data_IF_746229655766
#
_entry.id   IF_746229655766
#
_cell.length_a   1.000
_cell.length_b   1.000
_cell.length_c   1.000
_cell.angle_alpha   90.00
_cell.angle_beta   90.00
_cell.angle_gamma   90.00
#
_symmetry.space_group_name_H-M   'P 1'
#
loop_
_entity.id
_entity.type
_entity.pdbx_description
1 polymer ?
#
# COMPACT_ATOMS: atom_id res chain seq x y z
N UNK A 1 -16.64 15.07 39.64
CA UNK A 1 -17.03 16.00 38.04
C UNK A 1 -15.89 15.18 37.25
N UNK A 2 -16.55 14.03 36.67
CA UNK A 2 -16.10 12.90 36.44
C UNK A 2 -16.91 12.03 34.89
N UNK A 3 -17.86 12.29 34.64
CA UNK A 3 -18.65 11.82 33.31
C UNK A 3 -18.33 12.27 32.15
N UNK A 4 -17.38 13.76 31.99
CA UNK A 4 -17.26 14.27 30.66
C UNK A 4 -16.15 13.16 30.52
N UNK A 5 -14.82 13.23 31.18
CA UNK A 5 -13.70 12.24 30.91
C UNK A 5 -14.26 11.39 30.53
N UNK A 6 -14.81 10.52 30.94
CA UNK A 6 -15.17 9.30 30.04
C UNK A 6 -15.90 8.86 28.53
N UNK A 7 -16.81 10.16 28.35
CA UNK A 7 -17.37 10.52 26.84
C UNK A 7 -16.32 11.07 25.79
N UNK A 8 -15.25 11.95 26.97
CA UNK A 8 -14.02 12.67 25.81
C UNK A 8 -13.78 11.36 25.55
N UNK A 9 -13.11 10.72 26.30
CA UNK A 9 -12.17 9.41 25.60
C UNK A 9 -12.81 8.60 25.04
N UNK A 10 -14.12 7.91 25.08
CA UNK A 10 -14.78 7.69 23.91
C UNK A 10 -14.54 8.14 22.75
N UNK A 11 -15.33 9.39 22.85
CA UNK A 11 -14.95 10.27 20.96
C UNK A 11 -13.64 10.51 20.49
N UNK A 12 -12.50 10.40 21.79
CA UNK A 12 -11.15 10.38 21.22
C UNK A 12 -10.86 8.94 20.40
N UNK A 13 -11.19 7.15 21.32
CA UNK A 13 -10.81 6.59 20.92
C UNK A 13 -11.54 6.19 19.55
N UNK A 14 -13.15 6.92 19.25
CA UNK A 14 -13.65 6.71 18.28
C UNK A 14 -13.21 7.39 16.81
N UNK A 15 -12.89 8.49 17.31
CA UNK A 15 -11.84 9.13 16.06
C UNK A 15 -10.84 9.03 15.53
N UNK A 16 -9.91 7.92 16.85
CA UNK A 16 -8.73 7.60 16.13
C UNK A 16 -9.13 6.34 15.68
N UNK A 17 -9.95 5.74 15.87
CA UNK A 17 -10.58 4.21 15.00
C UNK A 17 -11.42 4.72 13.65
N UNK A 18 -11.69 5.69 13.54
CA UNK A 18 -11.99 5.98 12.86
C UNK A 18 -10.83 6.65 11.14
N UNK A 19 -9.89 7.44 11.52
CA UNK A 19 -8.61 7.40 11.20
C UNK A 19 -8.37 6.41 10.74
N UNK A 20 -7.56 5.75 11.52
CA UNK A 20 -6.83 3.93 11.16
C UNK A 20 -7.93 3.18 10.53
N UNK A 21 -8.84 3.31 10.52
CA UNK A 21 -10.02 2.48 9.38
C UNK A 21 -9.56 3.09 8.08
N UNK A 22 -10.39 4.42 8.09
CA UNK A 22 -9.89 5.08 6.71
C UNK A 22 -8.61 4.76 5.84
N UNK A 23 -7.23 4.45 6.98
CA UNK A 23 -5.71 4.53 6.55
C UNK A 23 -5.53 3.25 5.89
N UNK A 24 -6.25 2.24 6.47
CA UNK A 24 -6.21 0.86 6.37
C UNK A 24 -7.56 0.28 4.73
N UNK A 25 -8.57 1.02 4.47
CA UNK A 25 -9.03 1.07 3.81
C UNK A 25 -8.48 1.87 1.72
N UNK A 26 -7.69 2.79 2.27
CA UNK A 26 -7.04 3.73 1.48
C UNK A 26 -5.78 2.49 0.93
N UNK A 27 -4.98 2.02 1.92
CA UNK A 27 -3.78 1.04 1.42
C UNK A 27 -4.61 -0.28 0.70
N UNK A 28 -5.82 -0.48 1.02
CA UNK A 28 -6.95 -1.61 0.45
C UNK A 28 -6.85 -1.38 -0.84
N UNK A 29 -7.41 0.03 -1.05
CA UNK A 29 -7.24 -0.10 -2.42
C UNK A 29 -6.12 0.03 -3.88
N UNK A 30 -4.60 0.55 -2.86
CA UNK A 30 -3.99 0.54 -3.73
C UNK A 30 -3.37 -0.86 -4.00
N UNK A 31 -3.60 -1.92 -3.01
CA UNK A 31 -3.09 -3.38 -3.32
C UNK A 31 -4.11 -3.82 -3.76
N UNK A 32 -5.39 -3.54 -4.34
CA UNK A 32 -6.17 -4.38 -5.35
C UNK A 32 -5.63 -3.32 -6.32
N UNK A 33 -5.51 -2.32 -6.80
CA UNK A 33 -4.87 -1.83 -8.11
C UNK A 33 -3.52 -2.37 -8.27
N UNK A 34 -2.28 -2.96 -7.43
CA UNK A 34 -1.21 -3.29 -7.55
C UNK A 34 -1.23 -4.68 -8.30
N UNK A 35 -2.57 -5.62 -7.48
CA UNK A 35 -2.51 -7.24 -7.90
C UNK A 35 -3.46 -6.53 -9.57
N UNK A 36 -4.28 -5.87 -9.80
CA UNK A 36 -4.80 -5.57 -11.59
C UNK A 36 -4.00 -5.69 -11.92
N UNK A 37 -2.53 -4.78 -11.97
CA UNK A 37 -1.67 -4.19 -12.89
C UNK A 37 -0.71 -5.54 -13.36
N UNK A 38 -0.60 -6.00 -12.06
CA UNK A 38 0.92 -7.29 -12.20
C UNK A 38 -0.02 -8.52 -13.07
N UNK A 39 -1.66 -8.78 -12.94
CA UNK A 39 -2.02 -9.22 -13.66
C UNK A 39 -2.28 -9.16 -15.25
N UNK A 40 -2.09 -7.55 -15.13
CA UNK A 40 -1.88 -7.19 -16.69
C UNK A 40 -0.67 -7.65 -17.72
N UNK A 41 0.86 -7.61 -16.29
CA UNK A 41 1.59 -7.42 -17.03
C UNK A 41 2.45 -8.88 -16.95
N UNK A 42 1.94 -9.75 -16.04
CA UNK A 42 2.06 -11.44 -16.44
C UNK A 42 0.96 -11.92 -17.85
N UNK A 43 0.16 -11.06 -18.22
CA UNK A 43 -1.18 -11.15 -19.56
C UNK A 43 -0.13 -11.02 -19.99
N UNK A 44 0.51 -9.76 -20.23
CA UNK A 44 1.90 -8.93 -21.54
C UNK A 44 2.86 -9.93 -21.94
N UNK A 45 3.58 -10.66 -20.68
CA UNK A 45 4.26 -11.03 -20.39
C UNK A 45 4.58 -12.90 -21.08
N UNK A 46 3.64 -13.40 -20.69
CA UNK A 46 2.83 -14.34 -21.60
C UNK A 46 2.77 -14.83 -22.61
N UNK A 47 2.04 -13.35 -23.13
CA UNK A 47 1.38 -13.00 -24.51
C UNK A 47 2.95 -12.94 -25.92
N UNK A 48 4.13 -11.65 -24.91
CA UNK A 48 5.14 -11.85 -25.55
C UNK A 48 6.35 -13.07 -25.34
N UNK A 49 6.17 -13.77 -24.27
CA UNK A 49 6.91 -15.47 -24.59
C UNK A 49 6.56 -16.12 -25.49
N UNK A 50 4.89 -16.14 -26.06
CA UNK A 50 4.18 -16.89 -26.82
C UNK A 50 4.82 -16.48 -28.24
N UNK A 51 4.84 -15.33 -28.44
CA UNK A 51 5.67 -15.00 -29.70
C UNK A 51 6.85 -14.72 -30.48
N UNK A 52 7.71 -14.91 -29.09
CA UNK A 52 8.78 -15.03 -29.32
C UNK A 52 9.48 -16.83 -29.77
N UNK A 53 8.22 -17.18 -28.48
CA UNK A 53 8.08 -19.27 -29.06
C UNK A 53 8.02 -19.40 -30.56
N UNK A 54 6.81 -18.81 -30.62
CA UNK A 54 6.34 -19.14 -31.83
C UNK A 54 7.56 -18.53 -33.25
N UNK A 55 8.09 -17.76 -33.10
CA UNK A 55 9.56 -17.19 -33.93
C UNK A 55 10.31 -18.55 -33.67
N UNK A 56 10.80 -18.36 -32.96
CA UNK A 56 11.79 -19.49 -32.62
C UNK A 56 11.91 -20.55 -33.57
N UNK A 57 10.60 -21.08 -33.56
CA UNK A 57 10.01 -22.47 -34.39
C UNK A 57 9.61 -22.15 -35.51
N UNK A 58 10.15 -21.00 -36.47
CA UNK A 58 9.33 -20.53 -37.86
C UNK A 58 8.14 -20.53 -38.53
N UNK A 59 7.22 -20.09 -36.91
CA UNK A 59 5.85 -19.27 -37.27
C UNK A 59 6.31 -17.97 -37.39
N UNK A 60 4.97 -17.92 -38.21
CA UNK A 60 4.12 -16.47 -38.02
C UNK A 60 4.55 -15.62 -36.89
N UNK A 61 5.65 -14.77 -37.37
CA UNK A 61 5.99 -13.65 -36.70
C UNK A 61 5.59 -12.20 -36.70
N UNK A 62 5.07 -10.97 -35.83
CA UNK A 62 4.23 -9.47 -36.03
C UNK A 62 4.97 -9.11 -35.29
N UNK A 63 6.77 -8.28 -35.89
CA UNK A 63 7.03 -6.80 -35.88
C UNK A 63 6.80 -6.16 -34.47
N UNK A 64 5.87 -6.01 -35.03
CA UNK A 64 5.01 -4.34 -34.31
C UNK A 64 4.09 -5.09 -33.65
N UNK A 65 3.18 -6.04 -33.09
CA UNK A 65 2.42 -6.59 -31.92
C UNK A 65 3.90 -7.27 -30.60
N UNK A 66 5.05 -7.84 -31.21
CA UNK A 66 6.28 -7.25 -30.17
C UNK A 66 6.71 -6.01 -29.63
N UNK A 67 7.13 -5.08 -30.37
CA UNK A 67 7.14 -3.64 -30.19
C UNK A 67 6.31 -3.38 -29.43
N UNK A 68 4.78 -3.38 -29.69
CA UNK A 68 3.80 -2.93 -28.71
C UNK A 68 3.49 -3.60 -27.30
N UNK A 69 4.05 -4.97 -27.33
CA UNK A 69 3.78 -5.65 -26.02
C UNK A 69 5.25 -5.20 -25.11
N UNK A 70 6.33 -4.62 -25.85
CA UNK A 70 7.39 -4.42 -25.10
C UNK A 70 7.03 -3.21 -24.37
N UNK A 71 6.74 -2.03 -24.56
CA UNK A 71 6.05 -0.70 -24.53
C UNK A 71 5.18 -0.90 -23.71
N UNK A 72 3.96 -1.86 -23.61
CA UNK A 72 3.43 -1.96 -22.58
C UNK A 72 3.66 -2.73 -21.21
N UNK A 73 4.92 -2.89 -21.24
CA UNK A 73 5.20 -3.71 -20.03
C UNK A 73 6.07 -2.74 -19.39
N UNK A 74 6.67 -1.46 -20.37
CA UNK A 74 7.62 -0.59 -19.96
C UNK A 74 6.79 0.29 -18.75
N UNK A 75 5.16 0.32 -19.83
CA UNK A 75 3.84 0.89 -19.51
C UNK A 75 3.55 0.56 -17.72
N UNK A 76 3.47 -0.60 -17.94
CA UNK A 76 2.89 -1.31 -16.57
C UNK A 76 3.85 -1.70 -15.35
N UNK A 77 5.36 -1.35 -15.86
CA UNK A 77 6.26 -1.45 -14.55
C UNK A 77 6.55 -0.16 -14.29
N UNK A 78 6.41 0.93 -15.03
CA UNK A 78 5.98 1.97 -14.36
C UNK A 78 5.02 2.43 -13.46
N UNK A 79 3.78 2.00 -13.64
CA UNK A 79 2.72 2.04 -13.16
C UNK A 79 2.36 1.18 -11.55
N UNK A 80 3.22 0.01 -11.85
CA UNK A 80 3.47 -0.75 -10.30
C UNK A 80 4.51 0.05 -9.78
N UNK A 81 6.04 0.62 -10.11
CA UNK A 81 6.54 1.16 -9.32
C UNK A 81 5.94 2.06 -8.64
N UNK A 82 5.14 2.99 -8.96
CA UNK A 82 4.03 3.88 -8.87
C UNK A 82 3.29 3.51 -7.80
N UNK A 83 2.77 2.75 -7.84
CA UNK A 83 1.89 2.13 -6.68
C UNK A 83 2.20 1.40 -5.82
N UNK A 84 3.73 0.75 -6.01
CA UNK A 84 4.21 0.03 -4.65
C UNK A 84 4.89 1.12 -3.76
N UNK A 85 5.27 2.70 -4.18
CA UNK A 85 5.88 3.89 -3.55
C UNK A 85 4.58 4.31 -2.75
N UNK A 86 3.80 4.28 -3.31
CA UNK A 86 2.04 5.17 -2.71
C UNK A 86 1.88 4.13 -1.68
N UNK A 87 1.85 2.38 -1.66
CA UNK A 87 1.84 1.67 -0.51
C UNK A 87 2.68 1.76 0.28
N UNK A 88 3.87 2.10 0.49
CA UNK A 88 4.99 2.18 1.09
C UNK A 88 5.27 3.94 2.13
N UNK A 89 4.85 4.65 1.82
CA UNK A 89 4.15 5.74 1.61
C UNK A 89 3.08 6.23 2.57
N UNK A 90 1.97 5.35 2.66
CA UNK A 90 0.60 5.03 2.86
C UNK A 90 0.75 4.28 4.43
N UNK A 91 1.92 3.24 4.31
CA UNK A 91 2.92 2.82 5.61
C UNK A 91 3.26 3.47 6.57
N UNK A 92 4.34 4.13 5.89
CA UNK A 92 4.79 5.51 7.20
C UNK A 92 4.02 6.27 7.51
N UNK A 93 3.04 6.86 6.87
CA UNK A 93 1.98 7.97 7.31
C UNK A 93 1.62 7.19 8.23
N UNK A 94 1.06 5.79 8.74
CA UNK A 94 -0.07 5.69 9.35
C UNK A 94 0.88 4.58 10.42
N UNK A 95 2.37 4.50 10.51
CA UNK A 95 3.43 4.54 11.51
C UNK A 95 4.08 5.20 12.54
N UNK A 96 4.00 6.34 11.83
CA UNK A 96 4.03 8.13 12.36
C UNK A 96 2.80 8.76 13.20
N UNK A 97 1.46 8.16 12.68
CA UNK A 97 0.56 8.71 13.14
C UNK A 97 0.40 7.81 14.82
N UNK A 98 0.82 6.40 15.06
CA UNK A 98 0.68 5.53 15.75
C UNK A 98 1.67 5.96 17.14
N UNK A 99 2.71 6.53 16.87
CA UNK A 99 3.97 6.74 17.82
C UNK A 99 4.07 8.00 18.58
N UNK A 100 2.82 9.00 18.51
CA UNK A 100 2.69 10.13 18.88
C UNK A 100 1.81 9.82 20.36
N UNK A 101 0.81 8.80 20.91
CA UNK A 101 0.10 8.49 21.97
C UNK A 101 1.26 7.59 23.39
N UNK A 102 2.06 7.32 23.02
CA UNK A 102 3.02 6.66 24.00
C UNK A 102 3.99 6.93 24.81
N UNK A 103 4.02 8.97 25.37
CA UNK A 103 4.69 8.89 26.42
C UNK A 103 3.96 9.71 27.75
N UNK A 104 3.46 8.70 28.09
CA UNK A 104 3.10 9.41 29.59
C UNK A 104 4.18 9.25 30.30
N UNK A 105 4.71 10.43 30.69
CA UNK A 105 5.92 10.43 32.17
C UNK A 105 5.03 9.99 33.35
N UNK A 106 5.56 9.03 33.92
CA UNK A 106 5.22 8.38 35.30
C UNK A 106 5.29 9.58 36.39
N UNK A 107 4.59 9.48 37.04
CA UNK A 107 4.63 10.61 38.48
C UNK A 107 5.31 9.94 39.17
N UNK A 108 6.63 10.58 39.73
CA UNK A 108 7.73 10.05 40.41
C UNK A 108 7.24 10.56 41.48
N UNK A 109 6.15 9.47 42.50
CA UNK A 109 5.94 9.46 44.54
C UNK A 109 7.25 10.10 45.04
N UNK A 110 7.31 10.90 45.79
CA UNK A 110 8.66 11.00 46.75
C UNK A 110 8.43 10.29 48.01
N UNK A 111 9.22 9.26 47.97
CA UNK A 111 8.75 8.46 49.35
C UNK A 111 8.81 9.16 50.65
N UNK A 112 8.10 9.39 51.64
CA UNK A 112 8.79 10.00 53.04
C UNK A 112 9.87 9.45 53.87
N UNK A 113 10.67 9.78 54.44
CA UNK A 113 12.10 9.18 55.31
C UNK A 113 11.40 8.99 56.47
N UNK A 114 12.13 8.14 57.37
CA UNK A 114 11.45 8.38 58.86
C UNK A 114 12.18 9.00 59.91
#
# INVERSE_FOLDING_TARGET
MTKSTLFDRLNQELTEFGKKAQAALDEGKLQIELLRYRRKQDGAARDLGLLIHRRERGGEFDQRRMDALLLRLDDLDKEIGRLEALIVEARHQRAGSGAATGSHPEPSVPTPTP
#
